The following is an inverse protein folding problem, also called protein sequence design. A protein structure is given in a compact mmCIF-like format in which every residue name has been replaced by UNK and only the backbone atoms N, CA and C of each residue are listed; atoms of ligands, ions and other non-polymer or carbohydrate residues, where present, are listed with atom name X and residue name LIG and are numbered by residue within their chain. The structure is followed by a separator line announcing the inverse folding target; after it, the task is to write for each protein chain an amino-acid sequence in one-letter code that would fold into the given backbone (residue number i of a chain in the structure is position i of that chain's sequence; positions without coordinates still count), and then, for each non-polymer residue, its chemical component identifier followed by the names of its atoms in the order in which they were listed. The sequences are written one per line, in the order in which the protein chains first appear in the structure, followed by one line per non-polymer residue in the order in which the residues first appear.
data_IF_050022320313
#
_entry.id   IF_050022320313
#
_cell.length_a   1.000
_cell.length_b   1.000
_cell.length_c   1.000
_cell.angle_alpha   90.00
_cell.angle_beta   90.00
_cell.angle_gamma   90.00
#
_symmetry.space_group_name_H-M   'P 1'
#
loop_
_entity.id
_entity.type
_entity.pdbx_description
1 polymer ?
#
# COMPACT_ATOMS: atom_id res chain seq x y z
N UNK A 1 -30.53 -11.43 -3.14
CA UNK A 1 -31.24 -12.88 -1.90
C UNK A 1 -32.68 -12.11 -1.66
N UNK A 2 -33.38 -12.91 -1.94
CA UNK A 2 -34.94 -12.15 -1.97
C UNK A 2 -35.12 -12.33 0.13
N UNK A 3 -35.82 -11.37 0.28
CA UNK A 3 -36.26 -11.73 1.90
C UNK A 3 -37.62 -11.91 2.08
N UNK A 4 -37.35 -12.84 3.41
CA UNK A 4 -38.71 -13.73 3.55
C UNK A 4 -40.11 -12.82 3.33
N UNK A 5 -40.05 -11.45 3.87
CA UNK A 5 -41.20 -10.51 3.59
C UNK A 5 -41.74 -10.25 2.15
N UNK A 6 -40.56 -10.41 0.83
CA UNK A 6 -40.89 -10.53 -0.35
C UNK A 6 -41.50 -11.68 -0.94
N UNK A 7 -41.65 -12.67 -0.57
CA UNK A 7 -42.24 -13.94 -0.61
C UNK A 7 -44.17 -13.98 0.04
N UNK A 8 -43.95 -13.42 1.19
CA UNK A 8 -44.95 -13.19 2.09
C UNK A 8 -46.01 -12.24 1.42
N UNK A 9 -45.29 -11.15 1.17
CA UNK A 9 -46.28 -9.66 -0.36
C UNK A 9 -46.68 -10.35 -1.47
N UNK A 10 -45.58 -11.08 -2.07
CA UNK A 10 -45.93 -11.98 -3.26
C UNK A 10 -47.11 -13.17 -3.48
N UNK A 11 -47.29 -13.95 -2.39
CA UNK A 11 -48.32 -14.69 -1.84
C UNK A 11 -49.49 -13.96 -2.06
N UNK A 12 -49.74 -12.92 -0.72
CA UNK A 12 -50.53 -12.19 -0.87
C UNK A 12 -51.37 -11.27 -1.63
N UNK A 13 -50.22 -10.46 -2.22
CA UNK A 13 -50.89 -9.97 -3.54
C UNK A 13 -51.43 -11.05 -4.85
N UNK A 14 -51.01 -12.39 -5.02
CA UNK A 14 -51.21 -13.34 -5.44
C UNK A 14 -52.99 -13.84 -5.26
N UNK A 15 -52.89 -13.53 -4.20
CA UNK A 15 -54.28 -14.04 -3.70
C UNK A 15 -55.50 -12.63 -3.71
N UNK A 16 -54.95 -11.90 -3.39
CA UNK A 16 -55.64 -10.40 -3.74
C UNK A 16 -56.32 -10.25 -4.81
N UNK A 17 -55.59 -11.28 -6.19
CA UNK A 17 -56.09 -10.97 -7.66
C UNK A 17 -55.32 -10.32 -8.45
N UNK A 18 -54.07 -9.79 -8.09
CA UNK A 18 -53.29 -8.54 -8.88
C UNK A 18 -52.74 -9.24 -9.74
N UNK A 19 -52.37 -8.96 -10.82
CA UNK A 19 -51.84 -9.34 -12.15
C UNK A 19 -50.58 -9.93 -11.77
N UNK A 20 -49.60 -10.26 -12.63
CA UNK A 20 -48.15 -10.62 -12.23
C UNK A 20 -46.95 -9.84 -12.87
N UNK A 21 -47.68 -8.79 -13.29
CA UNK A 21 -47.39 -7.53 -13.73
C UNK A 21 -47.08 -6.30 -12.92
N UNK A 22 -48.61 -6.25 -12.76
CA UNK A 22 -48.30 -5.08 -10.89
C UNK A 22 -47.63 -5.81 -10.37
N UNK A 23 -47.71 -6.93 -9.87
CA UNK A 23 -47.18 -7.82 -8.52
C UNK A 23 -45.34 -7.19 -8.43
N UNK A 24 -45.12 -7.32 -9.74
CA UNK A 24 -43.89 -7.32 -10.12
C UNK A 24 -43.36 -5.97 -10.29
N UNK A 25 -43.60 -5.19 -11.01
CA UNK A 25 -43.69 -3.75 -10.21
C UNK A 25 -44.11 -3.09 -9.04
N UNK A 26 -44.88 -3.47 -7.90
CA UNK A 26 -45.15 -2.99 -6.53
C UNK A 26 -44.00 -3.50 -5.31
N UNK A 27 -43.44 -5.04 -6.18
CA UNK A 27 -42.32 -5.58 -5.17
C UNK A 27 -40.97 -5.09 -5.42
N UNK A 28 -40.61 -4.18 -6.87
CA UNK A 28 -39.31 -3.88 -7.70
C UNK A 28 -38.66 -5.44 -7.78
N UNK A 29 -39.25 -6.20 -8.50
CA UNK A 29 -39.00 -7.49 -8.54
C UNK A 29 -39.56 -7.63 -10.14
N UNK A 30 -38.18 -8.92 -11.06
CA UNK A 30 -38.67 -8.75 -12.85
C UNK A 30 -39.81 -10.02 -12.38
N UNK A 31 -40.75 -10.13 -13.64
CA UNK A 31 -41.63 -10.60 -14.22
C UNK A 31 -41.17 -11.71 -14.31
N UNK A 32 -40.04 -12.19 -14.69
CA UNK A 32 -39.70 -13.55 -14.78
C UNK A 32 -39.63 -14.08 -13.47
N UNK A 33 -38.78 -13.37 -12.42
CA UNK A 33 -38.58 -13.63 -11.41
C UNK A 33 -40.44 -14.80 -10.19
N UNK A 34 -41.10 -13.85 -10.62
CA UNK A 34 -42.04 -13.94 -9.82
C UNK A 34 -43.09 -15.48 -11.19
N UNK A 35 -42.94 -15.54 -12.20
CA UNK A 35 -43.45 -16.73 -12.49
C UNK A 35 -42.29 -18.05 -12.57
N UNK A 36 -41.08 -17.52 -12.37
CA UNK A 36 -40.20 -18.66 -11.82
C UNK A 36 -40.88 -19.07 -10.38
N UNK A 37 -41.00 -18.17 -9.45
CA UNK A 37 -41.34 -18.25 -7.99
C UNK A 37 -42.71 -19.28 -7.76
N UNK A 38 -43.40 -19.32 -8.95
CA UNK A 38 -45.32 -19.64 -8.91
C UNK A 38 -44.62 -21.13 -9.50
N UNK A 39 -43.78 -20.98 -10.40
CA UNK A 39 -44.02 -22.34 -10.99
C UNK A 39 -43.10 -23.41 -10.62
N UNK A 40 -41.91 -23.15 -9.56
CA UNK A 40 -41.46 -23.79 -8.03
C UNK A 40 -42.25 -24.14 -7.15
N UNK A 41 -43.74 -23.76 -7.04
CA UNK A 41 -43.74 -23.85 -5.54
C UNK A 41 -42.83 -23.07 -4.64
N UNK A 42 -42.53 -22.98 -4.40
CA UNK A 42 -41.58 -21.66 -3.56
C UNK A 42 -42.65 -20.92 -2.59
N UNK A 43 -43.77 -20.62 -3.44
CA UNK A 43 -44.62 -19.75 -2.19
C UNK A 43 -45.83 -21.04 -1.25
N UNK A 44 -45.68 -22.06 -1.72
CA UNK A 44 -46.59 -23.26 -0.50
C UNK A 44 -45.72 -23.83 0.01
N UNK A 45 -44.06 -23.73 0.05
CA UNK A 45 -43.34 -23.95 1.33
C UNK A 45 -43.94 -23.29 2.73
N UNK A 46 -44.49 -23.98 3.93
CA UNK A 46 -44.28 -23.56 5.02
C UNK A 46 -43.38 -22.40 5.37
N UNK A 47 -44.00 -21.12 5.76
CA UNK A 47 -43.51 -20.01 6.18
C UNK A 47 -42.64 -20.15 7.52
N UNK A 48 -42.91 -21.89 8.40
CA UNK A 48 -42.50 -21.77 9.73
C UNK A 48 -41.40 -23.16 9.77
N UNK A 49 -41.43 -23.47 8.81
CA UNK A 49 -40.15 -24.12 8.95
C UNK A 49 -38.50 -23.57 8.56
N UNK A 50 -37.39 -23.40 9.90
CA UNK A 50 -36.52 -22.90 9.64
C UNK A 50 -36.34 -23.60 8.56
N UNK A 51 -35.84 -23.02 7.06
CA UNK A 51 -35.38 -23.61 6.27
C UNK A 51 -33.93 -23.47 6.81
N UNK A 52 -33.25 -24.66 6.92
CA UNK A 52 -31.64 -24.73 7.31
C UNK A 52 -31.44 -24.46 5.72
N UNK A 53 -29.99 -23.77 6.04
CA UNK A 53 -29.79 -23.10 5.02
C UNK A 53 -29.18 -24.30 3.84
N UNK A 54 -29.72 -24.40 2.66
CA UNK A 54 -29.40 -24.91 1.40
C UNK A 54 -27.97 -25.34 1.88
N UNK A 55 -27.11 -26.22 2.57
CA UNK A 55 -25.93 -27.10 2.17
C UNK A 55 -25.51 -27.13 0.76
N UNK A 56 -25.30 -26.28 -0.23
CA UNK A 56 -24.85 -26.61 -1.69
C UNK A 56 -23.23 -27.50 -1.05
N UNK A 57 -23.99 -28.67 -0.85
CA UNK A 57 -22.24 -29.84 -0.69
C UNK A 57 -22.13 -30.32 -0.13
N UNK A 58 -23.51 -31.17 -0.27
CA UNK A 58 -23.29 -32.80 0.90
C UNK A 58 -21.92 -33.56 -0.54
N UNK A 59 -22.00 -33.32 -1.74
CA UNK A 59 -21.06 -33.84 -2.90
C UNK A 59 -19.91 -33.36 -2.69
N UNK A 60 -19.60 -32.18 -2.04
CA UNK A 60 -18.24 -31.38 -2.26
C UNK A 60 -17.50 -31.89 -0.78
N UNK A 61 -18.21 -31.80 0.23
CA UNK A 61 -18.01 -32.59 2.10
C UNK A 61 -17.42 -34.04 1.61
N UNK A 62 -18.39 -34.87 0.85
CA UNK A 62 -18.12 -35.76 0.95
C UNK A 62 -16.36 -36.48 0.13
N UNK A 63 -16.38 -35.63 -0.91
CA UNK A 63 -15.01 -35.35 -1.73
C UNK A 63 -13.69 -34.73 -1.01
N UNK A 64 -14.02 -34.37 0.15
CA UNK A 64 -13.11 -33.65 0.89
C UNK A 64 -12.89 -34.54 2.28
N UNK A 65 -13.67 -35.46 2.37
CA UNK A 65 -13.25 -36.13 3.52
C UNK A 65 -12.17 -37.21 2.96
N UNK A 66 -12.35 -37.43 2.02
CA UNK A 66 -11.26 -38.55 1.51
C UNK A 66 -9.60 -37.79 1.93
N UNK A 67 -9.86 -36.49 1.35
CA UNK A 67 -8.42 -36.18 1.63
C UNK A 67 -7.91 -34.88 2.35
N UNK A 68 -9.08 -35.13 3.40
CA UNK A 68 -8.76 -34.30 4.30
C UNK A 68 -7.50 -34.51 5.54
N UNK A 69 -7.74 -36.05 5.87
CA UNK A 69 -5.96 -36.50 6.53
C UNK A 69 -4.98 -36.02 6.06
N UNK A 70 -4.55 -36.70 4.49
CA UNK A 70 -3.57 -35.99 4.04
C UNK A 70 -3.43 -34.78 4.24
N UNK A 71 -4.46 -33.86 4.09
CA UNK A 71 -4.16 -32.38 4.09
C UNK A 71 -3.24 -32.22 5.51
N UNK A 72 -4.19 -32.37 6.72
CA UNK A 72 -3.79 -31.86 7.94
C UNK A 72 -2.41 -32.61 8.44
N UNK A 73 -1.98 -34.10 7.82
CA UNK A 73 -1.31 -34.24 8.14
C UNK A 73 0.33 -33.14 7.48
N UNK A 74 0.13 -33.02 6.60
CA UNK A 74 0.61 -32.20 5.46
C UNK A 74 0.92 -31.00 5.88
N UNK A 75 -0.11 -30.17 6.82
CA UNK A 75 -0.21 -28.97 7.13
C UNK A 75 0.45 -28.44 8.71
N UNK A 76 0.31 -30.23 9.64
CA UNK A 76 1.07 -30.33 10.80
C UNK A 76 2.73 -30.40 10.55
N UNK A 77 3.45 -30.90 9.44
CA UNK A 77 4.40 -31.24 9.30
C UNK A 77 5.23 -29.66 8.49
N UNK A 78 4.25 -29.19 7.60
CA UNK A 78 4.51 -28.11 6.67
C UNK A 78 3.60 -26.92 6.85
N UNK A 79 3.24 -25.82 8.09
CA UNK A 79 2.17 -25.05 7.79
C UNK A 79 2.09 -24.36 7.03
N UNK A 80 3.30 -23.74 6.72
CA UNK A 80 3.23 -22.91 5.02
C UNK A 80 3.20 -23.25 4.08
N UNK A 81 2.96 -24.38 3.78
CA UNK A 81 2.82 -25.08 2.56
C UNK A 81 1.71 -24.73 1.91
N UNK A 82 1.95 -24.36 0.65
CA UNK A 82 0.56 -23.48 -0.30
C UNK A 82 -0.21 -24.27 -1.12
N UNK A 83 -1.41 -23.63 -0.84
CA UNK A 83 -3.01 -24.22 -1.16
C UNK A 83 -3.03 -25.00 -2.66
N UNK A 84 -2.12 -24.63 -3.57
CA UNK A 84 -1.75 -24.87 -4.64
C UNK A 84 -0.79 -26.23 -4.76
N UNK A 85 -0.05 -26.36 -4.25
CA UNK A 85 1.01 -27.72 -4.17
C UNK A 85 0.08 -28.39 -3.32
N UNK A 86 -0.75 -28.18 -2.10
CA UNK A 86 -1.97 -29.27 -1.68
C UNK A 86 -2.80 -30.15 -2.16
N UNK A 87 -3.07 -29.20 -3.60
CA UNK A 87 -4.08 -29.40 -4.66
C UNK A 87 -3.97 -30.51 -5.29
N UNK A 88 -2.30 -30.26 -5.75
CA UNK A 88 -1.93 -31.10 -6.84
C UNK A 88 -1.25 -32.40 -5.95
N UNK A 89 -1.01 -32.68 -4.72
CA UNK A 89 -1.08 -33.88 -3.98
C UNK A 89 -2.33 -34.10 -4.23
N UNK A 90 -3.07 -33.79 -3.72
CA UNK A 90 -4.95 -34.23 -3.60
C UNK A 90 -5.28 -34.82 -4.70
N UNK A 91 -4.93 -34.17 -5.47
CA UNK A 91 -5.11 -34.55 -7.12
C UNK A 91 -4.56 -35.81 -7.44
N UNK A 92 -3.63 -36.26 -7.33
CA UNK A 92 -2.34 -37.37 -7.05
C UNK A 92 -3.03 -38.37 -6.35
N UNK A 93 -3.57 -38.03 -5.02
CA UNK A 93 -4.57 -38.76 -4.06
C UNK A 93 -5.75 -39.39 -4.47
N UNK A 94 -6.36 -39.23 -5.58
CA UNK A 94 -7.22 -39.33 -6.36
C UNK A 94 -8.73 -38.15 -6.08
N UNK A 95 -8.30 -37.05 -5.33
CA UNK A 95 -9.49 -36.06 -5.43
C UNK A 95 -10.29 -35.60 -6.73
N UNK A 96 -11.01 -35.55 -6.77
CA UNK A 96 -11.83 -35.09 -7.51
C UNK A 96 -12.71 -33.61 -7.49
N UNK A 97 -12.51 -33.43 -7.08
CA UNK A 97 -13.39 -31.58 -6.45
C UNK A 97 -12.79 -30.65 -7.16
N UNK A 98 -13.22 -29.41 -6.98
CA UNK A 98 -12.83 -28.10 -6.89
C UNK A 98 -11.57 -27.43 -6.15
N UNK A 99 -10.42 -26.78 -6.66
CA UNK A 99 -9.68 -25.64 -6.11
C UNK A 99 -9.88 -24.97 -5.03
N UNK A 100 -11.32 -23.93 -5.19
CA UNK A 100 -11.96 -23.33 -4.53
C UNK A 100 -12.80 -23.91 -2.82
N UNK A 101 -12.64 -25.43 -3.31
CA UNK A 101 -13.30 -26.37 -2.14
C UNK A 101 -12.45 -26.22 -1.17
N UNK A 102 -11.35 -26.98 -1.83
CA UNK A 102 -10.18 -27.16 -0.94
C UNK A 102 -9.30 -26.23 -0.28
N UNK A 103 -9.37 -24.58 -1.01
CA UNK A 103 -8.52 -23.79 -0.74
C UNK A 103 -9.24 -23.30 0.58
N UNK A 104 -11.15 -23.28 0.56
CA UNK A 104 -12.00 -23.19 1.87
C UNK A 104 -11.42 -23.93 2.68
N UNK A 105 -10.91 -25.19 3.00
CA UNK A 105 -11.31 -26.59 3.81
C UNK A 105 -9.72 -26.17 4.56
N UNK A 106 -8.60 -26.34 3.34
CA UNK A 106 -7.29 -25.74 3.49
C UNK A 106 -7.12 -24.32 4.93
N UNK A 107 -7.75 -23.18 4.59
CA UNK A 107 -7.90 -21.80 5.33
C UNK A 107 -8.27 -22.30 6.76
N UNK A 108 -9.64 -23.16 7.01
CA UNK A 108 -10.07 -23.87 8.39
C UNK A 108 -8.89 -24.55 8.99
N UNK A 109 -7.99 -25.28 8.42
CA UNK A 109 -7.14 -26.41 8.98
C UNK A 109 -5.84 -26.09 8.97
N UNK A 110 -5.85 -24.53 8.65
CA UNK A 110 -4.21 -24.40 8.77
C UNK A 110 -3.92 -23.71 10.22
N UNK A 111 -3.04 -24.21 10.69
CA UNK A 111 -2.86 -23.60 12.50
C UNK A 111 -2.64 -22.22 12.25
N UNK A 112 -3.36 -21.49 12.43
CA UNK A 112 -3.29 -19.76 12.86
C UNK A 112 -2.23 -19.50 13.59
N UNK A 113 -1.45 -19.03 13.48
CA UNK A 113 0.19 -18.98 14.41
C UNK A 113 -0.64 -17.87 15.02
N UNK A 114 0.07 -18.06 16.65
CA UNK A 114 -0.11 -17.08 17.67
C UNK A 114 0.30 -16.08 17.35
N UNK A 115 -0.75 -14.96 17.15
CA UNK A 115 -0.18 -13.88 17.03
C UNK A 115 0.56 -13.64 18.07
N UNK A 116 2.36 -12.87 17.42
CA UNK A 116 3.53 -12.77 18.09
C UNK A 116 3.11 -11.39 18.75
N UNK A 117 3.13 -11.15 19.95
CA UNK A 117 2.54 -10.16 20.74
C UNK A 117 3.50 -8.76 20.22
N UNK A 118 2.78 -8.14 19.15
CA UNK A 118 3.50 -6.96 18.75
C UNK A 118 4.13 -6.00 19.80
N UNK A 119 5.46 -6.00 19.88
CA UNK A 119 5.79 -5.33 21.05
C UNK A 119 5.86 -3.89 20.48
N UNK A 120 4.64 -2.92 20.81
CA UNK A 120 4.80 -1.96 20.54
C UNK A 120 5.84 -0.93 21.07
N UNK A 121 7.03 -0.68 20.44
CA UNK A 121 7.94 0.71 21.28
C UNK A 121 7.09 2.04 20.62
N UNK A 122 6.69 2.26 22.03
CA UNK A 122 6.55 3.71 22.35
C UNK A 122 7.26 4.36 22.85
N UNK A 123 8.12 5.56 21.74
CA UNK A 123 9.42 6.55 22.03
C UNK A 123 8.53 7.75 22.48
N UNK A 124 9.74 8.22 23.90
CA UNK A 124 9.59 9.67 24.31
C UNK A 124 9.75 10.75 23.40
N UNK A 125 8.65 12.02 23.38
CA UNK A 125 8.75 12.81 23.29
C UNK A 125 10.07 13.22 22.28
N UNK A 126 10.68 13.72 21.23
CA UNK A 126 11.37 14.55 20.60
C UNK A 126 12.67 13.42 20.20
N UNK A 127 12.55 12.26 21.05
CA UNK A 127 13.44 11.37 20.94
C UNK A 127 13.76 10.91 19.41
N UNK A 128 13.22 10.69 18.71
CA UNK A 128 13.03 9.50 17.59
C UNK A 128 11.68 9.90 16.25
N UNK A 129 12.21 10.70 15.22
CA UNK A 129 11.99 10.28 14.07
C UNK A 129 11.69 8.69 13.08
N UNK A 130 11.12 8.59 12.01
CA UNK A 130 11.36 7.80 11.21
C UNK A 130 11.21 8.21 9.94
N UNK A 131 11.97 7.66 8.79
CA UNK A 131 12.19 8.32 7.32
C UNK A 131 12.52 7.08 6.70
N UNK A 132 11.69 7.09 5.26
CA UNK A 132 11.48 6.37 4.40
C UNK A 132 11.29 6.93 2.96
N UNK A 133 11.18 6.37 2.10
CA UNK A 133 10.82 6.39 0.81
C UNK A 133 9.72 5.16 -0.19
N UNK A 134 8.53 6.29 -0.43
CA UNK A 134 7.68 5.01 -1.39
C UNK A 134 8.07 5.82 -2.74
N UNK A 135 7.86 5.29 -3.47
CA UNK A 135 8.01 4.85 -4.93
C UNK A 135 6.75 4.95 -5.50
N UNK A 136 6.36 6.22 -6.47
CA UNK A 136 5.01 6.56 -6.89
C UNK A 136 5.46 6.42 -8.33
N UNK A 137 4.44 5.96 -9.22
CA UNK A 137 4.44 5.66 -10.74
C UNK A 137 3.05 6.97 -11.00
N UNK A 138 3.44 8.47 -11.95
CA UNK A 138 2.52 9.26 -12.26
C UNK A 138 2.76 9.26 -13.57
N UNK A 139 1.73 9.83 -14.40
CA UNK A 139 1.49 9.81 -16.01
C UNK A 139 3.05 10.57 -16.72
N UNK A 140 3.72 11.32 -15.75
CA UNK A 140 4.47 12.12 -16.17
C UNK A 140 6.09 11.32 -15.77
N UNK A 141 6.22 10.40 -15.05
CA UNK A 141 7.15 9.55 -14.37
C UNK A 141 7.15 9.07 -13.27
N UNK A 142 8.55 8.50 -12.98
CA UNK A 142 8.49 8.26 -11.19
C UNK A 142 8.86 9.19 -10.40
N UNK A 143 8.00 9.16 -9.32
CA UNK A 143 8.41 9.97 -7.79
C UNK A 143 8.45 9.21 -6.86
N UNK A 144 9.68 9.81 -5.98
CA UNK A 144 9.70 9.21 -4.75
C UNK A 144 9.17 10.09 -3.42
N UNK A 145 8.14 9.59 -2.82
CA UNK A 145 7.59 10.74 -1.61
C UNK A 145 8.50 10.06 -0.37
N UNK A 146 8.96 11.24 -0.12
CA UNK A 146 10.08 11.72 0.91
C UNK A 146 8.94 11.41 2.47
N UNK A 147 9.13 10.74 3.47
CA UNK A 147 8.09 10.16 4.47
C UNK A 147 8.68 10.55 5.80
N UNK A 148 8.73 10.82 6.37
CA UNK A 148 8.96 11.44 7.56
C UNK A 148 7.72 11.20 8.64
N UNK A 149 8.38 10.90 9.32
CA UNK A 149 7.04 10.44 10.90
C UNK A 149 8.05 10.94 11.85
N UNK A 150 7.41 11.41 13.41
CA UNK A 150 7.97 11.81 14.07
C UNK A 150 7.56 10.72 15.51
N UNK A 151 7.99 10.03 16.33
CA UNK A 151 8.13 8.53 16.82
C UNK A 151 7.19 8.51 18.06
N UNK A 152 6.50 10.24 18.71
CA UNK A 152 5.62 10.22 19.39
C UNK A 152 4.39 10.33 19.06
N UNK A 153 4.32 12.17 18.45
CA UNK A 153 2.85 12.35 18.09
C UNK A 153 2.61 11.84 17.00
N UNK A 154 3.21 11.13 16.55
CA UNK A 154 3.21 10.54 14.57
C UNK A 154 2.84 11.83 13.57
N UNK A 155 3.40 13.06 14.40
CA UNK A 155 3.19 14.30 12.81
C UNK A 155 4.06 13.78 11.72
N UNK A 156 3.30 14.30 10.62
CA UNK A 156 3.94 13.72 9.24
C UNK A 156 4.44 14.65 8.78
N UNK A 157 5.22 14.67 7.51
CA UNK A 157 6.03 15.39 6.38
C UNK A 157 5.74 14.27 5.19
N UNK A 158 5.73 15.40 4.16
CA UNK A 158 5.55 14.17 2.90
C UNK A 158 5.64 15.23 2.04
N UNK A 159 7.19 14.71 1.16
CA UNK A 159 7.00 16.10 -0.07
C UNK A 159 7.69 14.70 -1.36
N UNK A 160 7.56 15.38 -2.29
CA UNK A 160 8.05 14.50 -3.73
C UNK A 160 9.33 14.44 -4.00
N UNK A 161 10.28 13.88 -4.28
CA UNK A 161 11.09 14.25 -5.04
C UNK A 161 11.96 13.07 -6.38
N UNK A 162 12.44 13.91 -7.36
CA UNK A 162 12.16 12.77 -8.61
C UNK A 162 13.78 11.87 -8.43
N UNK A 163 14.44 11.64 -7.29
CA UNK A 163 15.53 10.85 -6.95
C UNK A 163 16.04 10.64 -5.80
N UNK A 164 16.15 9.33 -5.18
CA UNK A 164 16.46 9.10 -4.13
C UNK A 164 17.69 9.22 -3.72
N UNK A 165 18.33 10.62 -4.03
CA UNK A 165 19.94 11.32 -3.93
C UNK A 165 20.33 11.28 -2.32
N UNK A 166 21.09 10.97 -1.97
CA UNK A 166 21.46 12.33 -0.50
C UNK A 166 21.45 13.22 -0.14
N UNK A 167 21.63 14.32 -1.50
CA UNK A 167 21.36 15.32 -1.57
C UNK A 167 19.92 15.58 -1.20
N UNK A 168 19.08 14.78 -1.58
CA UNK A 168 17.33 15.07 -1.96
C UNK A 168 16.57 14.50 -0.60
N UNK A 169 17.40 13.34 0.25
CA UNK A 169 17.61 13.61 1.22
C UNK A 169 17.87 14.37 2.22
N UNK A 170 18.94 14.83 2.30
CA UNK A 170 19.51 15.93 3.36
C UNK A 170 18.47 17.26 3.14
N UNK A 171 18.34 17.79 1.84
CA UNK A 171 17.49 19.19 1.83
C UNK A 171 16.01 18.77 1.94
N UNK A 172 15.28 17.24 1.75
CA UNK A 172 14.31 17.07 2.58
C UNK A 172 13.88 16.95 4.06
N UNK A 173 15.11 16.48 4.46
CA UNK A 173 15.15 16.62 6.01
C UNK A 173 14.89 17.83 6.84
N UNK A 174 15.85 18.82 6.14
CA UNK A 174 15.81 20.32 6.43
C UNK A 174 14.40 20.60 6.36
N UNK A 175 13.77 20.34 5.56
CA UNK A 175 12.26 21.21 5.11
C UNK A 175 11.93 20.67 6.08
N UNK A 176 11.58 19.18 6.61
CA UNK A 176 11.29 18.17 7.01
C UNK A 176 11.13 18.58 9.21
N UNK A 177 12.20 18.78 9.23
CA UNK A 177 12.65 19.87 10.78
C UNK A 177 11.84 20.83 10.46
N UNK A 178 12.01 21.59 10.23
CA UNK A 178 11.47 23.08 9.66
C UNK A 178 10.09 23.33 10.11
N UNK A 179 9.85 21.95 9.19
CA UNK A 179 8.03 21.58 9.66
C UNK A 179 7.75 21.19 10.99
N UNK A 180 8.87 20.63 11.25
CA UNK A 180 8.22 19.63 13.03
C UNK A 180 8.49 20.76 14.08
N UNK A 181 9.09 22.14 13.35
CA UNK A 181 9.83 23.32 14.35
C UNK A 181 11.05 22.70 15.42
N UNK A 182 11.70 21.87 14.99
CA UNK A 182 12.73 21.40 15.63
C UNK A 182 13.32 19.92 15.13
N UNK A 183 14.73 19.42 15.88
CA UNK A 183 15.08 18.05 15.24
C UNK A 183 15.15 17.75 16.26
N UNK A 184 14.56 16.21 16.26
CA UNK A 184 14.67 14.68 16.86
C UNK A 184 16.22 14.48 17.14
N UNK A 185 16.34 13.81 17.98
CA UNK A 185 17.42 13.23 19.40
C UNK A 185 18.17 12.58 18.31
N UNK A 186 17.33 11.25 17.38
CA UNK A 186 17.67 10.49 16.37
C UNK A 186 16.78 10.21 14.94
N UNK A 187 17.28 10.08 13.99
CA UNK A 187 16.40 9.32 12.83
C UNK A 187 16.20 7.93 12.54
N UNK A 188 15.82 7.10 12.31
CA UNK A 188 15.44 5.96 12.28
C UNK A 188 15.45 5.41 10.41
N UNK A 189 16.20 5.20 9.51
CA UNK A 189 16.49 4.75 8.20
C UNK A 189 16.42 3.37 8.02
N UNK A 190 15.80 2.79 7.08
CA UNK A 190 15.93 2.11 6.31
C UNK A 190 17.27 1.62 5.78
N UNK A 191 17.75 0.90 5.27
CA UNK A 191 19.05 0.38 4.71
C UNK A 191 19.29 1.32 3.28
N UNK A 192 18.92 2.20 3.57
CA UNK A 192 18.96 2.89 1.96
C UNK A 192 20.54 3.25 1.59
N UNK A 193 21.16 3.31 0.54
CA UNK A 193 22.35 3.49 -0.12
C UNK A 193 22.57 5.33 0.40
N UNK A 194 21.72 5.34 0.07
CA UNK A 194 21.65 6.98 0.26
C UNK A 194 22.95 7.70 1.85
N UNK A 195 22.42 6.64 2.72
CA UNK A 195 22.54 7.18 3.98
C UNK A 195 23.40 6.07 4.75
N UNK A 196 23.22 5.00 4.56
CA UNK A 196 23.88 3.81 4.65
C UNK A 196 24.58 2.80 3.42
N UNK A 197 26.00 3.27 3.55
CA UNK A 197 26.89 2.46 2.99
C UNK A 197 27.06 0.99 3.00
N UNK A 198 27.09 0.70 4.03
CA UNK A 198 27.12 -0.84 4.36
C UNK A 198 26.87 -1.31 6.31
N UNK A 199 26.08 -2.12 6.01
CA UNK A 199 25.79 -3.05 7.57
C UNK A 199 26.55 -4.07 7.85
N UNK A 200 27.56 -3.80 8.81
CA UNK A 200 28.42 -5.08 8.96
C UNK A 200 28.17 -5.53 10.46
N UNK A 201 27.11 -5.01 10.94
CA UNK A 201 26.28 -5.53 12.70
C UNK A 201 25.95 -6.91 12.51
N UNK A 202 25.06 -7.54 11.67
CA UNK A 202 24.75 -8.82 11.72
C UNK A 202 26.32 -10.10 12.10
N UNK A 203 27.07 -9.43 11.47
CA UNK A 203 28.37 -10.48 11.40
C UNK A 203 29.67 -9.47 12.52
N UNK A 204 28.99 -9.03 13.44
CA UNK A 204 30.05 -8.36 14.61
C UNK A 204 30.52 -7.01 14.52
N UNK A 205 30.31 -6.93 13.24
CA UNK A 205 31.47 -5.40 12.56
C UNK A 205 29.93 -4.13 12.92
N UNK A 206 30.26 -2.94 11.98
CA UNK A 206 29.22 -1.78 12.43
C UNK A 206 29.18 -1.38 11.42
N UNK A 207 27.78 -0.41 11.58
CA UNK A 207 27.10 0.31 10.82
C UNK A 207 28.40 1.47 9.86
N UNK A 208 28.35 1.69 8.54
CA UNK A 208 29.03 2.08 8.31
C UNK A 208 27.97 3.05 7.34
N UNK A 209 27.80 4.37 7.66
CA UNK A 209 26.72 5.40 6.84
C UNK A 209 27.86 6.14 6.01
N UNK A 210 27.16 7.18 5.56
CA UNK A 210 27.79 8.00 4.12
C UNK A 210 28.78 9.14 5.23
N UNK A 211 29.83 9.35 4.68
CA UNK A 211 30.23 10.63 5.67
C UNK A 211 29.85 12.25 5.35
N UNK A 212 29.27 12.35 4.08
CA UNK A 212 28.81 13.27 4.00
C UNK A 212 27.75 13.38 4.80
N UNK A 213 26.76 12.42 4.95
CA UNK A 213 25.44 12.75 5.25
C UNK A 213 25.98 12.26 7.15
N UNK A 214 26.85 12.30 7.81
CA UNK A 214 27.47 12.29 9.45
C UNK A 214 27.72 13.59 9.54
N UNK A 215 28.17 14.37 8.48
CA UNK A 215 28.28 15.83 8.43
C UNK A 215 26.99 16.46 8.65
N UNK A 216 25.94 16.03 7.84
CA UNK A 216 25.01 16.88 8.04
C UNK A 216 24.14 16.34 9.30
N UNK A 217 24.32 15.15 10.08
CA UNK A 217 23.66 14.90 11.40
C UNK A 217 24.76 15.16 12.45
N UNK A 218 26.02 15.38 12.50
CA UNK A 218 26.25 16.50 13.43
C UNK A 218 25.90 18.02 12.88
N UNK A 219 25.89 18.66 11.90
CA UNK A 219 25.21 20.04 12.23
C UNK A 219 24.08 20.30 12.33
N UNK A 220 22.68 19.14 12.05
CA UNK A 220 21.90 19.16 12.77
C UNK A 220 21.64 18.38 14.05
N UNK A 221 22.44 18.27 14.59
CA UNK A 221 22.67 17.40 15.55
C UNK A 221 21.47 16.26 16.26
N UNK A 222 21.86 15.80 14.75
CA UNK A 222 20.95 14.33 15.42
C UNK A 222 21.73 13.04 14.96
N UNK A 223 21.26 11.43 15.67
CA UNK A 223 22.13 10.72 15.74
C UNK A 223 21.07 9.88 14.38
N UNK A 224 21.94 8.90 13.46
CA UNK A 224 21.86 8.05 12.41
C UNK A 224 21.35 6.69 12.80
N UNK A 225 20.28 6.29 12.71
CA UNK A 225 19.90 5.17 13.55
C UNK A 225 19.68 4.12 11.93
N UNK A 226 19.71 3.28 12.05
CA UNK A 226 19.83 1.81 10.92
C UNK A 226 18.75 1.22 11.77
N UNK A 227 17.89 0.32 10.96
CA UNK A 227 16.94 -0.31 11.21
C UNK A 227 17.54 -1.91 11.12
N UNK A 228 17.77 -2.90 11.92
CA UNK A 228 18.35 -4.15 11.68
C UNK A 228 18.06 -5.13 11.34
N UNK A 229 18.49 -5.52 10.47
CA UNK A 229 17.95 -6.68 8.92
C UNK A 229 17.08 -7.33 9.78
N UNK A 230 16.34 -8.05 9.22
CA UNK A 230 14.87 -9.08 9.54
C UNK A 230 14.28 -8.44 10.78
N UNK A 231 14.13 -7.50 11.28
CA UNK A 231 13.55 -7.01 12.13
C UNK A 231 12.43 -6.49 11.83
N UNK A 232 11.84 -6.50 10.93
CA UNK A 232 10.32 -5.41 10.80
C UNK A 232 9.57 -4.36 11.49
N UNK A 233 9.74 -5.39 12.46
CA UNK A 233 8.55 -4.96 14.10
C UNK A 233 9.62 -3.09 13.97
N UNK A 234 10.90 -2.98 14.13
CA UNK A 234 10.93 -1.73 14.43
C UNK A 234 10.55 -0.33 13.82
N UNK A 235 10.11 -0.98 12.25
CA UNK A 235 10.04 0.22 11.21
C UNK A 235 8.09 1.23 11.61
N UNK A 236 7.74 -0.02 12.00
CA UNK A 236 5.88 0.09 12.06
C UNK A 236 5.37 1.05 12.23
N UNK A 237 6.16 2.60 12.85
CA UNK A 237 5.79 3.54 12.56
C UNK A 237 5.38 4.45 11.29
N UNK A 238 6.52 4.34 10.60
CA UNK A 238 6.70 4.58 9.18
C UNK A 238 6.02 4.38 7.55
N UNK A 239 5.65 2.89 7.95
CA UNK A 239 5.01 1.72 7.18
C UNK A 239 3.43 2.45 7.02
N UNK A 240 2.75 2.46 7.99
CA UNK A 240 1.47 3.06 8.11
C UNK A 240 1.32 4.24 7.40
N UNK A 241 1.87 4.82 7.71
CA UNK A 241 1.83 6.49 7.02
C UNK A 241 2.04 6.42 5.24
N UNK A 242 2.66 5.73 5.18
CA UNK A 242 2.98 5.12 3.91
C UNK A 242 1.90 4.48 2.69
N UNK A 243 1.19 3.51 3.73
CA UNK A 243 0.02 2.91 3.31
C UNK A 243 -1.29 4.21 3.56
N UNK A 244 -1.33 5.03 4.21
CA UNK A 244 -2.36 6.21 3.94
C UNK A 244 -2.32 6.91 3.16
N UNK A 245 -1.08 7.51 2.96
CA UNK A 245 -0.68 7.79 1.72
C UNK A 245 -0.91 7.32 0.36
N UNK A 246 -0.75 6.31 0.40
CA UNK A 246 -1.41 5.72 -1.12
C UNK A 246 -2.39 5.74 -1.30
N UNK A 247 -3.29 5.33 0.12
CA UNK A 247 -4.51 4.89 -0.08
C UNK A 247 -5.94 5.99 0.11
N UNK A 248 -5.24 7.41 0.20
CA UNK A 248 -5.97 8.34 1.33
C UNK A 248 -5.34 9.80 0.59
N UNK A 249 -4.41 9.53 -0.20
CA UNK A 249 -3.70 10.83 -0.91
C UNK A 249 -3.67 10.74 -2.25
N UNK A 250 -3.43 9.06 -2.96
CA UNK A 250 -2.85 9.15 -3.90
C UNK A 250 -3.66 8.72 -4.69
N UNK A 251 -4.68 7.51 -4.21
CA UNK A 251 -5.39 6.79 -4.69
C UNK A 251 -7.03 7.62 -5.55
N UNK A 252 -7.13 7.14 -6.70
CA UNK A 252 -8.92 8.07 -6.66
C UNK A 252 -8.44 9.94 -7.19
N UNK A 253 -6.98 10.22 -7.04
CA UNK A 253 -6.82 11.73 -7.71
C UNK A 253 -5.60 12.21 -8.41
N UNK A 254 -5.95 13.19 -9.31
CA UNK A 254 -5.40 13.33 -10.46
C UNK A 254 -4.69 14.63 -10.28
N UNK A 255 -3.14 14.43 -10.94
CA UNK A 255 -2.24 15.73 -10.84
C UNK A 255 -2.22 16.20 -11.95
N UNK A 256 -1.86 17.35 -11.93
CA UNK A 256 -1.44 18.06 -13.54
C UNK A 256 0.41 17.85 -13.46
N UNK A 257 1.43 17.97 -12.40
CA UNK A 257 2.47 17.82 -12.28
C UNK A 257 2.61 17.60 -10.91
N UNK A 258 4.38 17.95 -10.89
CA UNK A 258 5.17 17.92 -9.64
C UNK A 258 4.65 19.19 -8.82
N UNK A 259 4.11 20.40 -9.18
CA UNK A 259 4.04 21.47 -8.38
C UNK A 259 2.43 21.47 -7.75
N UNK A 260 1.73 20.95 -8.67
CA UNK A 260 0.03 20.90 -8.14
C UNK A 260 0.27 19.44 -6.97
N UNK A 261 1.01 18.38 -7.97
CA UNK A 261 1.34 17.32 -6.75
C UNK A 261 1.84 17.94 -5.24
N UNK A 262 2.82 19.02 -5.03
CA UNK A 262 3.14 19.08 -3.84
C UNK A 262 2.36 19.93 -3.10
N UNK A 263 1.54 20.86 -3.76
CA UNK A 263 0.55 21.53 -3.13
C UNK A 263 -1.00 20.84 -2.69
N UNK A 264 -1.32 19.32 -3.44
CA UNK A 264 -2.46 19.13 -2.84
C UNK A 264 -1.45 18.00 -1.90
N UNK A 265 -0.38 17.78 -1.63
CA UNK A 265 0.18 17.11 -0.62
C UNK A 265 0.24 18.09 0.44
N UNK A 266 0.68 19.14 0.69
CA UNK A 266 0.98 19.85 1.63
C UNK A 266 -0.41 20.31 2.12
N UNK A 267 -1.58 20.44 1.45
CA UNK A 267 -2.74 20.10 1.94
C UNK A 267 -3.44 19.45 2.79
N UNK A 268 -3.01 18.21 1.86
CA UNK A 268 -3.58 16.90 2.33
C UNK A 268 -2.95 16.46 4.12
N UNK A 269 -1.40 17.07 3.88
CA UNK A 269 -0.59 16.87 5.11
C UNK A 269 -1.32 17.45 6.47
N UNK A 270 -1.51 19.07 6.26
CA UNK A 270 -2.02 20.17 7.08
C UNK A 270 -3.63 19.73 6.98
N UNK A 271 -4.61 19.70 6.69
CA UNK A 271 -5.75 19.35 6.71
C UNK A 271 -6.14 18.16 7.49
N UNK A 272 -5.36 17.15 6.74
CA UNK A 272 -6.43 15.50 6.96
C UNK A 272 -5.10 14.82 7.31
N UNK A 273 -4.05 14.35 6.99
CA UNK A 273 -3.53 13.50 8.01
C UNK A 273 -2.98 13.58 9.42
N UNK A 274 -2.66 15.16 9.50
CA UNK A 274 -1.91 15.60 10.69
C UNK A 274 -2.79 15.77 11.94
N UNK A 275 -3.82 15.94 11.34
CA UNK A 275 -5.71 16.50 12.12
C UNK A 275 -6.92 15.55 12.47
N UNK A 276 -6.10 14.12 12.02
CA UNK A 276 -7.26 13.50 12.23
C UNK A 276 -6.50 12.70 13.52
N UNK A 277 -7.99 12.18 13.90
CA UNK A 277 -7.50 11.14 15.20
C UNK A 277 -7.00 9.97 14.77
N UNK A 278 -5.48 9.57 15.42
CA UNK A 278 -4.44 8.88 14.81
C UNK A 278 -5.34 7.32 16.00
N UNK A 279 -5.10 6.36 14.95
CA UNK A 279 -6.07 4.68 15.65
C UNK A 279 -5.55 4.21 17.16
N UNK A 280 -4.18 4.63 16.63
CA UNK A 280 -3.52 4.15 17.95
C UNK A 280 -3.23 4.79 19.24
N UNK A 281 -3.26 6.13 19.12
CA UNK A 281 -2.90 7.18 20.00
C UNK A 281 -4.27 8.10 20.79
N UNK A 282 -5.45 7.80 20.04
CA UNK A 282 -6.63 8.26 19.90
C UNK A 282 -6.81 9.55 20.06
N UNK A 283 -5.64 10.33 19.55
CA UNK A 283 -5.37 11.58 19.13
C UNK A 283 -5.06 12.19 18.31
N UNK A 284 -5.07 13.74 17.99
CA UNK A 284 -4.72 14.50 16.80
C UNK A 284 -3.59 14.37 17.06
N UNK A 285 -2.50 13.88 15.82
CA UNK A 285 -0.70 14.12 15.66
C UNK A 285 0.02 15.73 15.97
N UNK A 286 -1.24 16.74 15.31
CA UNK A 286 -1.22 18.10 15.38
C UNK A 286 -1.01 18.54 16.92
N UNK A 287 -2.25 18.30 17.71
CA UNK A 287 -2.24 18.27 19.23
C UNK A 287 -1.02 17.34 19.74
N UNK A 288 -1.09 16.62 19.80
CA UNK A 288 0.05 15.61 20.72
C UNK A 288 1.02 16.25 20.82
N UNK A 289 1.52 16.77 19.01
CA UNK A 289 2.89 17.36 19.14
C UNK A 289 2.90 18.68 19.62
N UNK A 290 2.00 19.73 19.45
CA UNK A 290 1.78 21.00 19.93
C UNK A 290 1.66 20.72 21.58
N UNK A 291 1.29 20.00 22.28
CA UNK A 291 1.64 20.12 23.61
C UNK A 291 2.25 19.67 24.27
N UNK A 292 3.06 18.72 23.54
CA UNK A 292 4.77 18.11 24.26
C UNK A 292 5.69 18.17 23.29
N UNK A 293 5.60 17.70 22.42
CA UNK A 293 6.92 16.96 21.59
C UNK A 293 7.04 17.78 21.19
N UNK A 294 6.89 19.23 20.46
CA UNK A 294 7.59 20.45 20.11
C UNK A 294 8.91 21.08 20.78
N UNK A 295 7.98 21.27 22.44
CA UNK A 295 9.13 22.12 23.66
C UNK A 295 10.48 20.79 23.50
N UNK A 296 10.22 19.50 23.17
CA UNK A 296 11.17 18.40 23.53
C UNK A 296 12.24 18.12 21.74
N UNK A 297 11.78 19.02 21.21
CA UNK A 297 12.80 19.06 19.92
C UNK A 297 14.18 20.06 19.97
N UNK A 298 14.79 19.33 19.66
CA UNK A 298 16.50 19.95 19.96
C UNK A 298 16.21 21.26 18.95
N UNK A 299 17.17 22.70 18.68
CA UNK A 299 16.85 23.50 18.31
C UNK A 299 17.07 23.74 16.74
N UNK A 300 16.47 23.83 15.62
CA UNK A 300 16.98 23.92 14.33
C UNK A 300 18.17 24.91 14.14
N UNK A 301 19.46 24.28 13.07
CA UNK A 301 20.49 24.86 13.08
C UNK A 301 20.48 26.41 12.58
N UNK A 302 21.15 27.26 12.72
CA UNK A 302 20.98 28.37 12.40
C UNK A 302 21.36 28.95 11.02
N UNK A 303 21.54 28.26 10.50
CA UNK A 303 22.06 28.22 9.01
C UNK A 303 21.75 26.90 8.13
N UNK A 304 21.03 26.26 7.07
CA UNK A 304 21.28 25.45 6.12
C UNK A 304 22.62 24.57 6.09
N UNK A 305 22.58 23.16 6.23
CA UNK A 305 23.63 22.62 5.76
C UNK A 305 24.50 22.71 4.44
N UNK A 306 25.54 23.39 4.37
CA UNK A 306 26.70 23.52 2.86
C UNK A 306 27.79 21.90 2.86
N UNK A 307 27.52 21.45 2.16
CA UNK A 307 28.29 20.71 1.39
C UNK A 307 29.77 20.94 1.73
N UNK A 308 30.62 20.30 2.18
CA UNK A 308 32.29 20.88 2.48
C UNK A 308 33.18 20.31 1.01
N UNK A 309 32.22 19.33 0.39
CA UNK A 309 33.18 18.63 -0.57
C UNK A 309 32.39 19.54 -1.91
N UNK A 310 33.45 20.22 -2.30
CA UNK A 310 33.72 20.99 -3.55
C UNK A 310 32.61 20.13 -4.93
N UNK A 311 31.64 21.18 -5.22
CA UNK A 311 30.59 20.46 -6.32
C UNK A 311 32.04 19.56 -7.25
N UNK A 312 32.01 18.23 -7.17
CA UNK A 312 32.42 17.63 -8.50
C UNK A 312 33.09 18.16 -9.76
N UNK A 313 34.18 18.55 -10.39
CA UNK A 313 34.37 19.13 -11.28
C UNK A 313 33.07 18.56 -12.64
N UNK A 314 31.99 19.50 -12.90
CA UNK A 314 31.22 19.07 -13.81
C UNK A 314 31.81 17.95 -14.77
N UNK A 315 31.04 16.83 -15.34
CA UNK A 315 31.60 15.78 -15.37
C UNK A 315 31.65 16.77 -16.75
N UNK A 316 32.98 16.32 -17.59
CA UNK A 316 33.57 17.14 -18.54
C UNK A 316 32.00 17.16 -19.66
N UNK A 317 31.65 18.44 -19.82
CA UNK A 317 30.57 18.96 -20.81
C UNK A 317 31.56 17.82 -21.75
N UNK A 318 30.10 17.00 -22.32
CA UNK A 318 30.51 16.62 -23.71
C UNK A 318 30.85 17.47 -24.44
N UNK A 319 31.85 17.93 -24.83
CA UNK A 319 31.77 19.09 -26.45
C UNK A 319 31.02 17.77 -26.99
N UNK A 320 29.95 18.21 -27.41
CA UNK A 320 28.77 17.66 -28.02
C UNK A 320 29.76 17.74 -29.64
N UNK A 321 30.31 16.43 -30.20
CA UNK A 321 31.25 16.84 -31.05
C UNK A 321 30.35 17.24 -32.41
N UNK A 322 30.77 18.61 -32.79
CA UNK A 322 29.86 19.26 -33.58
C UNK A 322 28.78 17.92 -34.47
N UNK A 323 27.70 17.82 -33.64
CA UNK A 323 26.60 16.51 -34.80
C UNK A 323 26.87 17.01 -36.16
N UNK A 324 26.89 16.54 -37.12
CA UNK A 324 27.26 16.91 -38.28
C UNK A 324 26.05 17.67 -38.75
N UNK A 325 25.53 18.61 -39.67
CA UNK A 325 24.97 19.41 -39.25
C UNK A 325 23.98 18.89 -40.49
N UNK A 326 23.05 17.83 -40.43
CA UNK A 326 22.55 16.91 -41.28
C UNK A 326 21.43 18.25 -42.10
N UNK A 327 21.97 18.57 -42.51
CA UNK A 327 21.03 19.70 -43.99
C UNK A 327 20.08 18.06 -44.62
N UNK A 328 18.96 18.36 -43.66
CA UNK A 328 17.88 17.52 -44.32
C UNK A 328 17.13 18.17 -45.92
N UNK A 329 17.34 17.98 -46.98
CA UNK A 329 17.13 18.29 -48.49
C UNK A 329 15.35 18.28 -48.35
N UNK A 330 14.97 19.05 -48.58
CA UNK A 330 13.11 19.17 -48.92
C UNK A 330 13.26 18.70 -50.15
N UNK A 331 13.14 16.97 -50.18
CA UNK A 331 13.03 16.98 -51.67
C UNK A 331 11.49 16.97 -51.91
N UNK A 332 10.94 17.46 -53.13
CA UNK A 332 9.76 17.97 -53.76
C UNK A 332 9.30 16.36 -53.62
N UNK A 333 7.26 15.95 -53.22
CA UNK A 333 6.92 14.22 -53.48
C UNK A 333 7.07 13.53 -54.71
N UNK A 334 7.32 14.78 -56.21
CA UNK A 334 7.99 14.35 -57.57
C UNK A 334 8.83 13.44 -57.36
N UNK A 335 9.79 13.66 -56.33
CA UNK A 335 11.33 12.86 -56.46
C UNK A 335 11.18 11.43 -55.68
N UNK A 336 9.87 11.34 -54.83
CA UNK A 336 9.54 9.91 -54.29
C UNK A 336 8.99 9.29 -55.23
N UNK A 337 7.63 9.83 -56.56
CA UNK A 337 6.51 9.68 -57.37
C UNK A 337 8.00 8.82 -58.29
N UNK A 338 9.19 8.81 -58.60
CA UNK A 338 10.05 8.60 -60.00
C UNK A 338 10.71 7.27 -59.19
N UNK A 339 10.85 7.10 -57.76
CA UNK A 339 11.31 5.85 -57.28
C UNK A 339 10.31 4.57 -57.18
N UNK A 340 9.44 4.77 -57.04
CA UNK A 340 8.00 3.96 -57.10
C UNK A 340 8.15 3.58 -58.84
N UNK A 341 8.50 4.38 -60.10
CA UNK A 341 8.38 3.97 -61.27
C UNK A 341 9.64 2.72 -61.67
N UNK A 342 10.87 2.70 -60.18
CA UNK A 342 11.91 2.44 -61.11
C UNK A 342 11.96 0.49 -60.24
N UNK A 343 10.41 0.67 -59.30
CA UNK A 343 10.35 -0.78 -58.74
C UNK A 343 9.35 -1.68 -58.93
N UNK A 344 8.50 -1.17 -60.57
CA UNK A 344 7.59 -1.98 -60.97
C UNK A 344 8.35 -3.06 -62.63
#
# INVERSE_FOLDING_TARGET
MYTRDTLVLLKHYLASGLSKTAIADQLGISRRLVYHLIATGQLDRELGADAAPRTRGIAGVAKLATVTPLIVARLATYPALSAVRLFAECRAAGYTGGYSQLTALVRRLRPVPEPEAVVRFETAPGVQAQFDFATVKLPWGVRYALVMVLGYSRLLYVEFVPRQTAVSVMLGMERAFAAFGGVPEHVLFDQMKSVIVDDQRPDGGRLLANAEFLRFAAHWSFQVRACRPYRAQTKGKVERPIHYLRDNFLYGRTFLGDGDLDDQCARWVRDVANVRVHGTLRERPVDRWAATERATLQPLAAHPYQSVLLPSASPPQRIDAIAPRVTVERRGLATYAALTERCA
#
